data_IF_106752346203
#
_entry.id   IF_106752346203
#
_cell.length_a   1.000
_cell.length_b   1.000
_cell.length_c   1.000
_cell.angle_alpha   90.00
_cell.angle_beta   90.00
_cell.angle_gamma   90.00
#
_symmetry.space_group_name_H-M   'P 1'
#
loop_
_entity.id
_entity.type
_entity.pdbx_description
1 polymer ?
#
# COMPACT_ATOMS: atom_id res chain seq x y z
N UNK A 1 9.29 -8.87 13.92
CA UNK A 1 10.01 -8.79 12.56
C UNK A 1 9.40 -10.27 11.78
N UNK A 2 9.15 -10.92 11.89
CA UNK A 2 8.24 -12.12 10.69
C UNK A 2 7.46 -11.50 10.08
N UNK A 3 6.22 -11.36 10.43
CA UNK A 3 4.80 -10.03 10.03
C UNK A 3 5.43 -9.36 9.07
N UNK A 4 6.31 -7.88 9.03
CA UNK A 4 7.11 -6.79 8.64
C UNK A 4 7.78 -7.17 7.26
N UNK A 5 8.49 -8.40 7.12
CA UNK A 5 9.18 -8.89 6.26
C UNK A 5 7.99 -9.18 5.21
N UNK A 6 6.45 -9.45 5.11
CA UNK A 6 5.83 -10.09 4.31
C UNK A 6 5.29 -8.86 3.80
N UNK A 7 4.87 -7.97 4.23
CA UNK A 7 4.06 -6.69 3.62
C UNK A 7 5.32 -6.00 2.52
N UNK A 8 6.45 -6.00 2.63
CA UNK A 8 7.19 -5.05 1.95
C UNK A 8 8.35 -5.92 1.08
N UNK A 9 8.04 -7.83 0.71
CA UNK A 9 8.36 -8.10 0.27
C UNK A 9 7.39 -8.40 -1.06
N UNK A 10 6.04 -8.02 -0.97
CA UNK A 10 4.83 -7.86 -1.66
C UNK A 10 4.86 -6.87 -2.47
N UNK A 11 5.15 -5.93 -2.09
CA UNK A 11 4.93 -5.06 -2.98
C UNK A 11 6.46 -4.52 -3.77
N UNK A 12 7.45 -5.17 -2.88
CA UNK A 12 8.79 -4.95 -3.93
C UNK A 12 8.83 -6.51 -4.94
N UNK A 13 8.50 -7.06 -5.02
CA UNK A 13 8.21 -8.35 -5.77
C UNK A 13 7.07 -8.01 -6.98
N UNK A 14 6.76 -6.99 -6.32
CA UNK A 14 5.85 -6.84 -7.89
C UNK A 14 6.25 -6.38 -9.39
N UNK A 15 8.24 -6.13 -9.32
CA UNK A 15 8.46 -5.54 -10.11
C UNK A 15 8.84 -6.58 -11.30
N UNK A 16 7.84 -6.33 -12.83
CA UNK A 16 7.75 -7.38 -13.51
C UNK A 16 9.09 -7.40 -14.41
N UNK A 17 10.18 -7.42 -13.95
CA UNK A 17 11.23 -7.13 -14.62
C UNK A 17 12.74 -8.08 -14.59
N UNK A 18 11.55 -9.35 -14.33
CA UNK A 18 12.49 -10.34 -14.78
C UNK A 18 11.52 -11.66 -15.33
N UNK A 19 11.61 -11.79 -16.60
CA UNK A 19 10.19 -12.34 -16.99
C UNK A 19 10.38 -13.59 -17.24
N UNK A 20 8.98 -14.28 -17.37
CA UNK A 20 8.80 -15.20 -18.43
C UNK A 20 7.08 -15.68 -18.58
N UNK A 21 7.05 -14.87 -19.96
CA UNK A 21 5.73 -14.51 -20.16
C UNK A 21 4.68 -15.85 -20.14
N UNK A 22 3.39 -16.13 -19.32
CA UNK A 22 2.13 -16.77 -20.17
C UNK A 22 1.05 -15.86 -19.96
N UNK A 23 0.47 -15.56 -20.49
CA UNK A 23 -0.86 -14.78 -20.39
C UNK A 23 -2.15 -15.36 -20.11
N UNK A 24 -2.65 -14.78 -19.25
CA UNK A 24 -3.87 -14.85 -18.86
C UNK A 24 -4.83 -13.24 -18.85
N UNK A 25 -5.45 -12.95 -19.69
CA UNK A 25 -6.31 -11.95 -19.41
C UNK A 25 -7.53 -12.36 -18.29
N UNK A 26 -7.50 -11.31 -17.28
CA UNK A 26 -9.03 -11.71 -17.19
C UNK A 26 -9.23 -9.93 -16.35
N UNK A 27 -10.42 -9.50 -17.83
CA UNK A 27 -10.36 -7.81 -17.64
C UNK A 27 -11.34 -7.81 -16.18
N UNK A 28 -11.38 -7.14 -15.37
CA UNK A 28 -12.19 -6.16 -14.54
C UNK A 28 -12.13 -4.68 -14.47
N UNK A 29 -12.82 -4.06 -15.66
CA UNK A 29 -12.76 -2.75 -16.09
C UNK A 29 -13.87 -2.18 -15.11
N UNK A 30 -13.40 -1.90 -14.04
CA UNK A 30 -13.97 -1.16 -12.91
C UNK A 30 -14.01 0.77 -13.47
N UNK A 31 -14.99 1.00 -14.04
CA UNK A 31 -14.69 2.53 -14.44
C UNK A 31 -14.99 4.03 -13.26
N UNK A 32 -14.73 5.07 -13.33
CA UNK A 32 -15.27 5.99 -12.87
C UNK A 32 -14.08 6.62 -11.65
N UNK A 33 -13.24 6.99 -11.67
CA UNK A 33 -12.45 8.03 -10.55
C UNK A 33 -11.64 9.12 -11.22
N UNK A 34 -11.31 9.03 -12.28
CA UNK A 34 -10.34 10.02 -13.03
C UNK A 34 -10.62 11.86 -12.63
N UNK A 35 -9.78 12.28 -11.61
CA UNK A 35 -9.58 13.72 -11.25
C UNK A 35 -10.25 14.37 -10.29
N UNK A 36 -9.86 13.74 -9.12
CA UNK A 36 -10.54 14.75 -7.82
C UNK A 36 -9.38 14.99 -7.13
N UNK A 37 -8.38 15.26 -7.16
CA UNK A 37 -7.30 15.66 -6.89
C UNK A 37 -5.82 15.60 -7.33
N UNK A 38 -5.04 16.47 -8.05
CA UNK A 38 -3.82 16.71 -8.50
C UNK A 38 -2.86 16.90 -7.19
N UNK A 39 -3.14 16.97 -5.70
CA UNK A 39 -2.69 16.90 -4.98
C UNK A 39 -2.06 15.69 -4.14
N UNK A 40 -3.18 15.22 -4.13
CA UNK A 40 -2.90 13.37 -3.67
C UNK A 40 -2.32 12.68 -4.55
N UNK A 41 -2.47 12.89 -5.85
CA UNK A 41 -1.51 11.99 -6.74
C UNK A 41 -0.28 12.38 -6.65
N UNK A 42 0.70 13.90 -6.64
CA UNK A 42 2.01 13.90 -6.74
C UNK A 42 2.18 13.74 -5.39
N UNK A 43 1.37 13.45 -4.02
CA UNK A 43 1.80 12.94 -2.36
C UNK A 43 2.26 11.63 -2.45
N UNK A 44 1.29 10.70 -3.45
CA UNK A 44 1.57 8.95 -3.71
C UNK A 44 2.88 9.17 -4.10
N UNK A 45 3.05 9.35 -5.54
CA UNK A 45 4.48 9.72 -6.58
C UNK A 45 5.50 10.10 -5.50
N UNK A 46 5.80 11.49 -4.52
CA UNK A 46 6.56 11.13 -3.24
C UNK A 46 7.04 10.38 -2.60
N UNK A 47 5.98 9.67 -2.39
CA UNK A 47 6.03 9.03 -1.05
C UNK A 47 6.85 7.58 -1.44
N UNK A 48 6.16 7.16 -3.04
CA UNK A 48 7.16 6.25 -3.78
C UNK A 48 8.55 6.29 -3.96
N UNK A 49 8.99 7.29 -4.50
CA UNK A 49 10.03 8.04 -4.79
C UNK A 49 11.29 8.16 -3.28
N UNK A 50 10.43 8.18 -2.77
CA UNK A 50 11.15 8.36 -0.94
C UNK A 50 11.40 7.08 -0.96
N UNK A 51 10.58 5.83 -0.81
CA UNK A 51 10.78 4.83 -0.53
C UNK A 51 11.62 3.97 -1.24
N UNK A 52 11.33 4.31 -2.65
CA UNK A 52 12.81 4.25 -3.38
C UNK A 52 14.18 4.28 -2.92
N UNK A 53 14.47 5.27 -2.47
CA UNK A 53 15.63 6.14 -2.25
C UNK A 53 15.69 5.34 -0.64
N UNK A 54 15.02 4.94 0.45
CA UNK A 54 15.51 4.79 1.68
C UNK A 54 15.38 3.21 1.36
N UNK A 55 14.91 2.32 0.81
CA UNK A 55 15.25 1.50 0.17
C UNK A 55 16.88 0.87 -0.33
N UNK A 56 17.25 2.10 -1.17
CA UNK A 56 18.83 1.83 -1.40
C UNK A 56 19.95 2.37 -0.42
N UNK A 57 19.19 3.32 0.29
CA UNK A 57 19.64 3.55 1.86
C UNK A 57 19.91 2.26 2.45
N UNK A 58 19.10 1.64 2.99
CA UNK A 58 19.21 0.41 3.66
C UNK A 58 19.73 -0.76 3.24
N UNK A 59 19.97 -1.08 1.60
CA UNK A 59 20.53 -1.84 1.25
C UNK A 59 22.06 -1.36 1.23
N UNK A 60 22.51 -0.51 1.29
CA UNK A 60 23.71 -0.10 1.33
C UNK A 60 24.29 -0.25 2.80
N UNK A 61 23.20 0.19 3.99
CA UNK A 61 23.62 0.69 5.23
C UNK A 61 23.79 -1.68 5.51
N UNK A 62 23.26 -2.13 5.06
CA UNK A 62 22.97 -3.38 5.39
C UNK A 62 23.92 -4.24 4.49
N UNK A 63 24.94 -3.59 3.60
CA UNK A 63 25.80 -4.88 2.75
C UNK A 63 27.14 -5.20 3.63
N UNK A 64 27.09 -5.25 4.87
CA UNK A 64 28.40 -5.33 5.34
C UNK A 64 27.31 -6.22 7.09
N UNK A 65 26.89 -6.33 7.57
CA UNK A 65 25.98 -7.32 8.30
C UNK A 65 24.40 -6.56 8.01
N UNK A 66 23.62 -8.00 7.74
CA UNK A 66 22.14 -7.74 7.36
C UNK A 66 21.55 -7.67 8.69
N UNK A 67 22.51 -8.45 10.04
CA UNK A 67 21.69 -8.29 11.29
C UNK A 67 22.24 -7.27 12.34
N UNK A 68 22.81 -6.26 11.75
CA UNK A 68 23.41 -4.85 12.56
C UNK A 68 22.20 -4.20 12.92
N UNK A 69 22.68 -3.16 13.95
CA UNK A 69 21.27 -2.69 14.44
C UNK A 69 21.52 -1.58 13.45
N UNK A 70 21.93 -0.96 13.11
CA UNK A 70 21.94 0.01 12.09
C UNK A 70 21.42 -0.80 10.72
N UNK A 71 20.92 -1.79 9.93
CA UNK A 71 20.80 -2.20 9.44
C UNK A 71 19.28 -1.81 9.72
N UNK A 72 18.63 -2.55 10.86
CA UNK A 72 17.35 -3.09 11.36
C UNK A 72 17.14 -1.36 11.50
N UNK A 73 17.72 -0.04 11.88
CA UNK A 73 16.68 0.99 11.75
C UNK A 73 16.41 1.95 10.48
N UNK A 74 17.52 1.37 9.24
CA UNK A 74 17.60 1.62 7.90
C UNK A 74 16.19 0.85 7.49
N UNK A 75 16.06 -0.20 7.81
CA UNK A 75 14.91 -0.91 7.26
C UNK A 75 13.01 -0.15 8.20
N UNK A 76 13.72 0.17 9.51
CA UNK A 76 12.58 0.43 10.15
C UNK A 76 12.07 1.86 9.56
N UNK A 77 12.90 2.59 9.16
CA UNK A 77 12.96 3.98 8.18
C UNK A 77 11.67 3.54 7.14
N UNK A 78 11.90 2.86 6.64
CA UNK A 78 11.50 2.17 5.34
C UNK A 78 10.08 1.79 5.53
N UNK A 79 9.93 1.27 6.10
CA UNK A 79 8.79 0.45 6.64
C UNK A 79 7.84 1.58 7.54
N UNK A 80 8.11 2.89 8.06
CA UNK A 80 7.49 3.97 8.34
C UNK A 80 6.68 4.81 6.97
N UNK A 81 8.07 5.46 5.59
CA UNK A 81 7.51 5.80 4.69
C UNK A 81 6.58 5.02 3.80
N UNK A 82 6.17 3.60 3.72
CA UNK A 82 5.66 2.71 3.31
C UNK A 82 4.59 2.68 4.14
N UNK A 83 4.40 2.87 5.58
CA UNK A 83 2.91 2.89 5.94
C UNK A 83 2.40 4.01 6.04
N UNK A 84 3.01 5.28 5.63
CA UNK A 84 2.45 6.50 5.46
C UNK A 84 1.74 6.53 3.92
N UNK A 85 2.21 5.79 2.71
CA UNK A 85 1.92 5.32 1.63
C UNK A 85 0.42 4.95 1.61
N UNK A 86 0.61 3.82 2.40
CA UNK A 86 -0.77 2.82 2.36
C UNK A 86 -1.80 3.50 2.75
N UNK A 87 -1.69 4.19 4.38
CA UNK A 87 -2.31 4.83 4.82
C UNK A 87 -3.17 6.49 3.69
N UNK A 88 -2.19 6.58 3.03
CA UNK A 88 -3.00 7.50 2.08
C UNK A 88 -3.46 6.84 0.87
N UNK A 89 -3.15 5.72 0.78
CA UNK A 89 -3.83 4.67 -0.37
C UNK A 89 -5.64 4.62 0.36
N UNK A 90 -5.63 4.13 1.41
CA UNK A 90 -6.50 3.70 2.46
C UNK A 90 -7.59 4.78 2.83
N UNK A 91 -6.78 5.67 2.75
CA UNK A 91 -7.97 7.37 3.05
C UNK A 91 -8.35 7.93 1.43
N UNK A 92 -7.63 7.62 0.72
CA UNK A 92 -8.39 7.76 -0.69
C UNK A 92 -9.11 6.55 -1.19
N UNK A 93 -9.18 5.67 -0.87
CA UNK A 93 -10.03 4.42 -1.09
C UNK A 93 -11.33 4.37 -0.22
N UNK A 94 -11.70 4.63 1.04
CA UNK A 94 -12.47 4.60 2.00
C UNK A 94 -13.93 5.15 1.32
N UNK A 95 -13.85 5.84 0.43
CA UNK A 95 -15.47 6.08 0.14
C UNK A 95 -15.52 5.35 -1.36
N UNK A 96 -14.87 4.09 -1.57
CA UNK A 96 -14.97 3.40 -2.66
C UNK A 96 -15.87 1.67 -2.26
N UNK A 97 -15.64 2.12 -0.67
CA UNK A 97 -17.02 0.86 -0.71
C UNK A 97 -18.76 1.06 -0.89
N UNK A 98 -19.36 1.07 -1.48
CA UNK A 98 -20.70 1.87 -1.97
C UNK A 98 -21.57 1.56 -0.84
N UNK A 99 -21.28 0.21 0.00
CA UNK A 99 -21.91 -0.77 1.51
C UNK A 99 -21.40 0.61 2.02
N UNK A 100 -20.68 1.33 2.69
CA UNK A 100 -20.34 1.87 3.55
C UNK A 100 -21.20 3.23 3.49
N UNK A 101 -20.91 3.72 2.45
CA UNK A 101 -21.91 5.09 2.80
C UNK A 101 -23.62 4.81 2.43
N UNK A 102 -23.99 3.47 1.95
CA UNK A 102 -25.20 3.23 1.99
C UNK A 102 -25.70 2.87 3.32
N UNK A 103 -24.61 2.22 4.38
CA UNK A 103 -25.07 1.91 5.55
C UNK A 103 -25.23 3.18 6.92
N UNK A 104 -24.47 4.30 6.40
CA UNK A 104 -24.75 5.38 7.27
C UNK A 104 -25.90 5.75 6.82
N UNK A 105 -26.56 5.84 5.98
CA UNK A 105 -27.83 6.40 5.18
C UNK A 105 -29.14 5.71 5.73
N UNK A 106 -28.83 4.11 6.03
CA UNK A 106 -30.13 3.07 6.07
C UNK A 106 -29.34 2.11 6.75
N UNK A 107 -29.13 2.97 8.44
CA UNK A 107 -28.65 1.65 9.14
C UNK A 107 -29.52 -0.04 9.82
N UNK A 108 -30.94 0.43 9.11
CA UNK A 108 -31.81 -0.55 9.65
C UNK A 108 -32.55 -1.83 8.35
N UNK A 109 -31.74 -1.16 7.29
CA UNK A 109 -31.59 -2.47 6.44
C UNK A 109 -30.58 -3.36 6.71
N UNK A 110 -31.17 -4.53 6.21
CA UNK A 110 -30.75 -5.56 6.58
C UNK A 110 -29.41 -6.26 6.54
N UNK A 111 -28.92 -5.24 5.14
CA UNK A 111 -27.40 -5.71 4.77
C UNK A 111 -26.41 -4.29 5.73
N UNK A 112 -27.04 -3.50 6.60
CA UNK A 112 -26.58 -2.76 7.59
C UNK A 112 -26.38 -3.14 8.84
N UNK A 113 -28.14 -3.94 9.25
CA UNK A 113 -28.04 -3.91 10.87
C UNK A 113 -26.85 -4.74 11.12
N UNK A 114 -25.99 -4.33 12.58
CA UNK A 114 -24.90 -4.60 13.37
C UNK A 114 -26.17 -5.40 14.49
N UNK A 115 -25.79 -6.55 15.04
CA UNK A 115 -26.60 -6.86 16.43
C UNK A 115 -24.79 -7.10 17.79
N UNK A 116 -25.26 -6.14 18.33
CA UNK A 116 -24.72 -6.79 19.68
C UNK A 116 -25.03 -7.72 20.53
N UNK A 117 -24.16 -8.67 20.47
CA UNK A 117 -24.07 -9.99 21.44
C UNK A 117 -23.83 -9.61 22.67
#
# INVERSE_FOLDING_TARGET
MRHFSVVIFVEICSDPSSGEAEERADGDQSDGGGAKYKGTQMREEKLAEMIEKKVKEARQVCEGDARSDECKVAWDEVEEVSQAKADLRIKLNRDQDPLTSFCEENPETDECRIYED
#
